data_IF_740119046670
#
_entry.id   IF_740119046670
#
_cell.length_a   1.000
_cell.length_b   1.000
_cell.length_c   1.000
_cell.angle_alpha   90.00
_cell.angle_beta   90.00
_cell.angle_gamma   90.00
#
_symmetry.space_group_name_H-M   'P 1'
#
loop_
_entity.id
_entity.type
_entity.pdbx_description
1 polymer ?
#
# COMPACT_ATOMS: atom_id res chain seq x y z
N UNK A 1 3.74 -9.18 -17.05
CA UNK A 1 3.40 -10.24 -16.93
C UNK A 1 4.57 -11.11 -15.65
N UNK A 2 5.67 -11.16 -16.25
CA UNK A 2 6.39 -11.67 -15.18
C UNK A 2 7.62 -10.57 -14.32
N UNK A 3 7.07 -9.14 -14.47
CA UNK A 3 6.90 -7.96 -14.01
C UNK A 3 6.33 -8.35 -12.42
N UNK A 4 5.23 -8.81 -12.48
CA UNK A 4 4.47 -9.15 -10.67
C UNK A 4 4.93 -10.07 -10.35
N UNK A 5 5.87 -10.92 -10.54
CA UNK A 5 6.70 -12.28 -9.90
C UNK A 5 8.19 -11.71 -9.34
N UNK A 6 8.60 -11.26 -10.16
CA UNK A 6 10.10 -9.70 -10.01
C UNK A 6 9.58 -9.00 -9.08
N UNK A 7 8.26 -8.69 -8.88
CA UNK A 7 8.30 -7.50 -7.90
C UNK A 7 8.12 -8.21 -6.36
N UNK A 8 6.97 -9.33 -6.52
CA UNK A 8 6.95 -9.85 -5.20
C UNK A 8 8.46 -10.36 -5.15
N UNK A 9 9.19 -10.90 -5.75
CA UNK A 9 10.41 -11.27 -5.54
C UNK A 9 11.40 -10.19 -4.55
N UNK A 10 11.10 -8.86 -5.26
CA UNK A 10 11.71 -7.76 -5.33
C UNK A 10 11.51 -7.07 -3.76
N UNK A 11 10.01 -7.42 -3.42
CA UNK A 11 9.39 -7.49 -1.87
C UNK A 11 9.74 -8.04 -0.98
N UNK A 12 10.24 -9.27 -1.18
CA UNK A 12 10.61 -10.63 -0.06
C UNK A 12 12.31 -10.10 -0.03
N UNK A 13 12.91 -9.73 -0.95
CA UNK A 13 14.73 -8.98 -0.46
C UNK A 13 14.40 -8.29 0.44
N UNK A 14 13.46 -6.90 -0.02
CA UNK A 14 13.72 -5.87 0.38
C UNK A 14 13.28 -6.14 2.01
N UNK A 15 11.91 -7.01 2.38
CA UNK A 15 11.57 -7.12 3.52
C UNK A 15 12.73 -7.99 4.66
N UNK A 16 13.50 -8.94 3.60
CA UNK A 16 14.68 -9.71 4.20
C UNK A 16 15.72 -8.78 4.70
N UNK A 17 15.95 -7.74 4.13
CA UNK A 17 16.99 -6.62 4.58
C UNK A 17 16.88 -5.67 5.21
N UNK A 18 14.84 -5.39 5.94
CA UNK A 18 14.85 -4.38 6.44
C UNK A 18 15.11 -4.65 8.12
N UNK A 19 15.33 -3.52 8.55
CA UNK A 19 16.08 -4.01 10.24
C UNK A 19 15.20 -4.07 11.24
N UNK A 20 13.62 -3.64 11.22
CA UNK A 20 12.78 -4.08 12.02
C UNK A 20 12.16 -5.47 11.68
N UNK A 21 12.46 -6.26 10.16
CA UNK A 21 12.53 -7.84 10.26
C UNK A 21 13.73 -7.95 11.11
N UNK A 22 14.80 -7.78 10.52
CA UNK A 22 15.98 -8.55 11.15
C UNK A 22 16.11 -8.63 12.55
N UNK A 23 15.43 -7.48 13.39
CA UNK A 23 15.37 -7.20 14.89
C UNK A 23 14.55 -7.58 15.68
N UNK A 24 13.19 -8.36 14.77
CA UNK A 24 11.98 -8.60 15.46
C UNK A 24 11.20 -10.12 14.94
N UNK A 25 11.36 -9.91 13.82
CA UNK A 25 10.87 -10.96 12.89
C UNK A 25 11.81 -12.20 11.62
N UNK A 26 13.29 -12.03 12.59
CA UNK A 26 14.29 -12.78 11.84
C UNK A 26 13.81 -14.33 12.03
N UNK A 27 13.59 -15.44 11.09
CA UNK A 27 13.42 -16.38 11.09
C UNK A 27 11.70 -16.82 11.14
N UNK A 28 11.00 -15.43 10.44
CA UNK A 28 9.62 -16.14 10.63
C UNK A 28 9.07 -15.51 9.08
N UNK A 29 8.27 -16.61 8.62
CA UNK A 29 7.58 -17.13 7.24
C UNK A 29 6.98 -15.32 7.04
N UNK A 30 7.18 -15.17 5.44
CA UNK A 30 6.95 -14.06 5.41
C UNK A 30 5.97 -14.23 4.35
N UNK A 31 4.76 -14.00 4.67
CA UNK A 31 3.28 -13.64 4.14
C UNK A 31 3.02 -12.58 3.30
N UNK A 32 3.00 -12.70 1.68
CA UNK A 32 2.24 -11.74 0.67
C UNK A 32 0.76 -12.05 0.45
N UNK A 33 -0.08 -10.61 0.50
CA UNK A 33 -1.13 -11.17 0.58
C UNK A 33 -0.93 -10.29 -1.13
N UNK A 34 -2.34 -11.07 -1.67
CA UNK A 34 -2.71 -10.41 -3.51
C UNK A 34 -3.96 -10.65 -3.21
N UNK A 35 -4.63 -9.79 -3.59
CA UNK A 35 -5.97 -9.45 -3.85
C UNK A 35 -6.54 -10.70 -5.77
N UNK A 36 -7.57 -11.04 -5.65
CA UNK A 36 -8.07 -11.54 -6.78
C UNK A 36 -8.46 -10.88 -8.25
N UNK A 37 -7.37 -9.65 -8.26
CA UNK A 37 -7.46 -9.20 -9.82
C UNK A 37 -6.69 -10.07 -10.90
N UNK A 38 -7.02 -9.87 -12.10
CA UNK A 38 -6.94 -11.00 -13.05
C UNK A 38 -4.99 -10.64 -13.44
N UNK A 39 -4.90 -10.19 -13.07
CA UNK A 39 -3.34 -9.65 -13.09
C UNK A 39 -2.14 -10.37 -12.63
N UNK A 40 -2.83 -10.93 -11.28
CA UNK A 40 -2.59 -11.68 -10.41
C UNK A 40 -2.13 -13.19 -10.41
N UNK A 41 -3.34 -13.68 -11.44
CA UNK A 41 -3.63 -15.33 -11.37
C UNK A 41 -2.50 -16.38 -11.74
N UNK A 42 -1.18 -15.63 -12.42
CA UNK A 42 0.35 -16.72 -12.45
C UNK A 42 1.06 -16.44 -11.80
N UNK A 43 1.05 -15.19 -10.70
CA UNK A 43 2.10 -14.95 -9.75
C UNK A 43 2.93 -16.21 -9.03
N UNK A 44 1.58 -16.81 -8.56
CA UNK A 44 2.27 -17.71 -7.53
C UNK A 44 2.98 -18.89 -8.16
N UNK A 45 2.35 -19.42 -9.53
CA UNK A 45 2.85 -20.46 -9.63
C UNK A 45 4.42 -19.54 -10.73
N UNK A 46 5.18 -18.36 -10.43
CA UNK A 46 6.05 -18.00 -11.43
C UNK A 46 7.49 -17.14 -9.82
N UNK A 47 6.85 -17.22 -8.79
CA UNK A 47 7.23 -16.26 -8.12
C UNK A 47 8.56 -17.75 -7.66
N UNK A 48 9.74 -16.82 -6.96
CA UNK A 48 10.95 -17.94 -6.77
C UNK A 48 10.51 -18.91 -5.44
N UNK A 49 10.47 -20.21 -5.35
CA UNK A 49 10.08 -20.95 -4.17
C UNK A 49 11.01 -20.91 -3.09
N UNK A 50 10.83 -20.36 -2.11
CA UNK A 50 11.37 -20.35 -1.11
C UNK A 50 10.72 -20.58 0.44
N UNK A 51 11.78 -21.75 1.17
CA UNK A 51 10.85 -22.38 2.07
C UNK A 51 10.32 -21.38 3.33
N UNK A 52 10.38 -19.99 3.75
CA UNK A 52 10.28 -19.06 4.56
C UNK A 52 8.61 -17.71 3.54
N UNK A 53 8.42 -18.48 2.18
CA UNK A 53 7.83 -17.92 1.62
C UNK A 53 6.36 -17.85 1.48
N UNK A 54 5.05 -17.62 1.70
CA UNK A 54 3.89 -17.80 1.50
C UNK A 54 2.91 -16.84 0.69
N UNK A 55 2.46 -16.97 -0.66
CA UNK A 55 1.21 -16.42 -1.05
C UNK A 55 -0.08 -16.78 -0.07
N UNK A 56 -0.30 -15.80 -0.01
CA UNK A 56 -1.96 -15.90 0.69
C UNK A 56 -2.67 -14.83 -0.64
N UNK A 57 -3.94 -15.46 -1.09
CA UNK A 57 -4.40 -14.78 -1.99
C UNK A 57 -5.78 -15.13 -1.56
N UNK A 58 -6.62 -13.58 -1.02
CA UNK A 58 -7.61 -13.43 -1.35
C UNK A 58 -8.79 -13.97 -2.15
N UNK A 59 -10.25 -14.37 -1.08
CA UNK A 59 -11.33 -14.36 -2.07
C UNK A 59 -11.73 -13.15 -3.07
N UNK A 60 -12.94 -13.39 -3.99
CA UNK A 60 -13.13 -12.36 -4.72
C UNK A 60 -14.03 -11.25 -4.31
N UNK A 61 -13.69 -9.74 -4.68
CA UNK A 61 -14.73 -8.79 -3.81
C UNK A 61 -14.37 -9.19 -1.90
N UNK A 62 -13.21 -8.68 -1.68
CA UNK A 62 -12.45 -9.28 -0.34
C UNK A 62 -11.93 -7.76 0.45
N UNK A 63 -12.30 -7.08 0.07
CA UNK A 63 -11.18 -5.63 0.27
C UNK A 63 -11.23 -5.15 1.66
N UNK A 64 -11.97 -5.76 2.05
CA UNK A 64 -12.13 -5.53 3.94
C UNK A 64 -11.19 -6.54 4.43
N UNK A 65 -10.74 -7.52 4.03
CA UNK A 65 -9.46 -8.58 4.07
C UNK A 65 -7.97 -8.06 3.58
N UNK A 66 -7.84 -6.98 3.11
CA UNK A 66 -6.72 -6.65 2.29
C UNK A 66 -6.45 -5.18 3.10
N UNK A 67 -5.54 -5.34 3.80
CA UNK A 67 -4.88 -4.03 4.67
C UNK A 67 -4.66 -3.02 4.15
N UNK A 68 -4.04 -3.47 2.73
CA UNK A 68 -3.74 -1.91 1.91
C UNK A 68 -5.02 -0.94 2.09
N UNK A 69 -5.96 -1.76 1.34
CA UNK A 69 -7.11 -0.61 1.53
C UNK A 69 -7.32 0.45 2.74
N UNK A 70 -6.80 -0.07 4.09
CA UNK A 70 -6.84 1.09 5.47
C UNK A 70 -6.10 1.91 4.62
N UNK A 71 -5.05 1.50 4.38
CA UNK A 71 -3.55 2.46 4.15
C UNK A 71 -4.17 3.86 3.06
N UNK A 72 -4.52 2.97 1.90
CA UNK A 72 -5.21 3.82 0.95
C UNK A 72 -6.76 4.92 1.36
N UNK A 73 -7.17 4.46 2.18
CA UNK A 73 -8.39 5.01 2.35
C UNK A 73 -7.49 6.14 3.45
N UNK A 74 -6.86 6.06 4.39
CA UNK A 74 -6.07 7.48 4.87
C UNK A 74 -5.18 8.18 4.12
N UNK A 75 -4.43 8.12 3.40
CA UNK A 75 -3.89 8.46 2.21
C UNK A 75 -4.57 9.39 1.26
N UNK A 76 -5.74 9.15 1.14
CA UNK A 76 -7.05 9.60 0.04
C UNK A 76 -7.62 10.66 0.77
N UNK A 77 -8.02 10.11 2.45
CA UNK A 77 -8.21 10.91 3.09
C UNK A 77 -7.80 12.60 3.10
N UNK A 78 -6.04 12.48 3.25
CA UNK A 78 -5.17 13.54 3.52
C UNK A 78 -5.14 14.45 2.37
N UNK A 79 -4.49 13.33 1.30
CA UNK A 79 -4.93 14.09 -0.39
C UNK A 79 -6.08 15.07 -0.63
N UNK A 80 -7.17 14.16 -0.41
CA UNK A 80 -8.31 15.36 -0.33
C UNK A 80 -8.18 16.82 0.37
N UNK A 81 -7.91 16.59 1.66
CA UNK A 81 -7.67 17.53 2.63
C UNK A 81 -6.61 18.43 2.41
N UNK A 82 -5.81 18.26 1.65
CA UNK A 82 -4.76 18.96 1.07
C UNK A 82 -5.03 20.07 0.16
N UNK A 83 -5.83 19.34 -0.99
CA UNK A 83 -6.53 19.75 -1.79
C UNK A 83 -7.36 21.08 -1.48
N UNK A 84 -8.48 20.80 -0.40
CA UNK A 84 -9.37 21.50 0.03
C UNK A 84 -8.41 23.22 0.52
N UNK A 85 -7.41 22.73 0.84
CA UNK A 85 -6.27 24.45 1.50
C UNK A 85 -5.57 24.16 -0.21
N UNK A 86 -5.22 24.25 -0.72
CA UNK A 86 -4.73 24.13 -2.00
C UNK A 86 -5.89 24.93 -2.98
N UNK A 87 -7.50 24.60 -2.73
CA UNK A 87 -8.84 25.09 -3.64
C UNK A 87 -8.57 26.20 -4.49
N UNK A 88 -7.82 27.40 -4.15
CA UNK A 88 -7.78 28.53 -5.09
C UNK A 88 -6.80 28.61 -5.82
N UNK A 89 -5.45 27.79 -5.83
CA UNK A 89 -4.83 27.56 -6.71
C UNK A 89 -4.76 26.71 -7.64
N UNK A 90 -5.65 25.72 -6.98
CA UNK A 90 -6.47 24.45 -8.67
C UNK A 90 -7.32 25.06 -9.24
N UNK A 91 -8.11 26.35 -8.81
CA UNK A 91 -9.02 26.92 -9.07
C UNK A 91 -8.20 28.17 -10.47
N UNK A 92 -7.13 28.67 -9.67
CA UNK A 92 -6.37 30.04 -10.81
C UNK A 92 -5.93 29.31 -11.84
N UNK A 93 -5.06 28.16 -12.42
CA UNK A 93 -5.12 27.58 -13.52
C UNK A 93 -5.73 28.35 -15.22
N UNK A 94 -4.62 28.44 -15.83
CA UNK A 94 -5.13 29.57 -16.77
C UNK A 94 -6.04 28.16 -17.90
N UNK A 95 -6.80 28.83 -18.25
CA UNK A 95 -8.08 27.88 -19.58
C UNK A 95 -6.96 27.29 -20.21
N UNK A 96 -6.21 26.22 -20.44
CA UNK A 96 -5.99 25.37 -21.47
C UNK A 96 -4.60 24.81 -20.72
N UNK A 97 -4.35 24.87 -19.65
CA UNK A 97 -3.17 24.44 -18.19
C UNK A 97 -3.82 23.51 -17.72
N UNK A 98 -5.84 23.67 -17.24
CA UNK A 98 -5.88 23.61 -16.16
C UNK A 98 -5.76 21.75 -15.39
N UNK A 99 -5.83 21.07 -16.53
CA UNK A 99 -4.85 19.70 -16.79
C UNK A 99 -3.81 19.07 -16.03
N UNK A 100 -3.21 19.24 -16.77
CA UNK A 100 -1.59 19.35 -16.06
C UNK A 100 -0.95 20.13 -14.53
N UNK A 101 -1.78 21.81 -14.68
CA UNK A 101 -1.86 22.07 -13.24
C UNK A 101 -2.41 20.89 -12.42
N UNK A 102 -3.76 20.70 -12.40
CA UNK A 102 -4.18 19.34 -11.56
C UNK A 102 -3.49 18.37 -11.32
N UNK A 103 -2.66 17.96 -12.15
CA UNK A 103 -2.19 16.88 -12.15
C UNK A 103 -0.74 16.95 -11.21
N UNK A 104 0.02 17.94 -11.53
CA UNK A 104 0.80 18.50 -10.77
C UNK A 104 0.75 18.65 -9.54
N UNK A 105 -0.45 19.12 -9.28
CA UNK A 105 -0.82 19.67 -7.51
C UNK A 105 -1.59 18.25 -6.95
N UNK A 106 -1.90 17.26 -7.55
CA UNK A 106 -2.52 15.59 -7.19
C UNK A 106 -0.81 15.10 -7.10
N UNK A 107 -0.08 15.24 -7.41
CA UNK A 107 1.15 14.83 -7.31
C UNK A 107 2.35 15.25 -6.13
N UNK A 108 2.47 16.65 -6.26
CA UNK A 108 2.55 17.56 -4.27
C UNK A 108 2.04 17.33 -3.64
N UNK A 109 0.46 16.78 -3.96
CA UNK A 109 -1.01 16.26 -2.38
C UNK A 109 -0.42 14.96 -2.40
N UNK A 110 0.32 13.82 -3.05
CA UNK A 110 0.33 12.89 -3.03
C UNK A 110 2.17 12.21 -2.33
N UNK A 111 3.07 13.27 -2.54
CA UNK A 111 4.29 13.08 -1.94
C UNK A 111 4.06 13.48 -0.70
N UNK A 112 3.56 14.78 -0.29
CA UNK A 112 3.41 15.62 0.96
C UNK A 112 2.53 14.66 1.79
N UNK A 113 1.64 13.53 1.16
CA UNK A 113 0.81 12.71 2.16
C UNK A 113 1.29 11.37 2.39
N UNK A 114 2.17 10.75 1.28
CA UNK A 114 2.37 9.68 1.45
C UNK A 114 2.70 9.15 3.05
N UNK A 115 4.09 9.71 3.97
CA UNK A 115 4.31 9.51 5.19
C UNK A 115 3.07 8.93 6.17
N UNK A 116 1.65 9.56 5.84
CA UNK A 116 0.79 8.65 6.73
C UNK A 116 0.65 7.37 6.08
N UNK A 117 1.17 7.12 5.29
CA UNK A 117 0.81 5.14 5.36
C UNK A 117 1.37 4.84 6.06
N UNK A 118 2.97 5.04 6.20
CA UNK A 118 4.03 3.98 7.14
C UNK A 118 3.62 4.30 8.85
N UNK A 119 2.76 5.78 9.04
CA UNK A 119 2.01 5.21 10.39
C UNK A 119 1.01 4.72 10.56
N UNK A 120 0.24 4.11 9.82
CA UNK A 120 -1.54 3.57 9.63
C UNK A 120 -0.45 2.43 9.61
N UNK A 121 0.34 1.90 8.85
CA UNK A 121 0.81 0.28 8.93
C UNK A 121 1.36 0.09 10.55
N UNK A 122 2.14 1.07 10.83
CA UNK A 122 2.83 0.81 12.42
C UNK A 122 1.57 0.71 13.23
N UNK A 123 0.70 1.20 13.37
CA UNK A 123 -0.31 1.31 13.83
C UNK A 123 -1.37 -0.09 13.72
N UNK A 124 -1.29 -0.30 13.02
CA UNK A 124 -2.11 -1.90 12.16
C UNK A 124 -1.51 -2.89 12.95
N UNK A 125 0.00 -2.79 12.95
CA UNK A 125 0.72 -3.73 12.80
C UNK A 125 0.68 -3.77 14.75
N UNK A 126 1.07 -2.82 15.17
CA UNK A 126 0.81 -2.76 16.63
C UNK A 126 -0.31 -3.38 17.45
N UNK A 127 -1.45 -2.90 16.94
CA UNK A 127 -3.10 -3.55 17.21
C UNK A 127 -2.99 -5.24 17.33
N UNK A 128 -2.30 -5.71 15.78
CA UNK A 128 -2.00 -7.22 15.67
C UNK A 128 -1.28 -7.45 16.44
N UNK A 129 0.09 -7.43 16.90
CA UNK A 129 1.08 -8.00 18.00
C UNK A 129 0.02 -7.69 19.53
N UNK A 130 -1.04 -7.03 19.80
CA UNK A 130 -1.47 -6.96 20.88
C UNK A 130 -2.65 -7.64 20.74
N UNK A 131 -3.04 -8.55 19.45
CA UNK A 131 -4.11 -9.03 19.60
C UNK A 131 -5.61 -8.42 19.28
N UNK A 132 -5.42 -6.98 19.20
CA UNK A 132 -6.69 -6.18 19.47
C UNK A 132 -7.89 -6.57 17.95
N UNK A 133 -8.48 -6.50 18.16
CA UNK A 133 -9.66 -6.47 17.23
C UNK A 133 -9.35 -5.33 15.63
N UNK A 134 -9.25 -5.67 14.66
CA UNK A 134 -9.25 -4.62 13.11
C UNK A 134 -10.54 -3.78 13.48
N UNK A 135 -10.34 -2.15 13.76
CA UNK A 135 -11.26 -1.50 13.59
C UNK A 135 -10.99 -1.21 12.40
N UNK A 136 -12.20 -1.21 11.41
CA UNK A 136 -13.04 -0.65 9.95
C UNK A 136 -12.65 0.47 10.27
N UNK A 137 -12.27 1.97 9.59
CA UNK A 137 -12.98 3.04 10.02
C UNK A 137 -14.14 3.13 8.97
N UNK A 138 -14.99 4.07 9.65
CA UNK A 138 -16.50 4.24 9.43
C UNK A 138 -16.26 5.57 8.43
#
# INVERSE_FOLDING_TARGET
MEVNAEFVDAVYEAVKAHEVYLEHFSGKTIVIVLDSAPVHHRTEARVTEREDLELLRLGPYSPMCNPIEGCFSVLKARIKAYLTLCRVEMLSFPNGEKTEGRMRLLERAGEHCMPCMARHCALSVAAAIRSEPMEHGT
#
